data_IF_435341261430
#
_entry.id   IF_435341261430
#
_cell.length_a   1.000
_cell.length_b   1.000
_cell.length_c   1.000
_cell.angle_alpha   90.00
_cell.angle_beta   90.00
_cell.angle_gamma   90.00
#
_symmetry.space_group_name_H-M   'P 1'
#
loop_
_entity.id
_entity.type
_entity.pdbx_description
1 polymer ?
#
# COMPACT_ATOMS: atom_id res chain seq x y z
N UNK A 1 9.76 -10.20 0.12
CA UNK A 1 9.69 -8.35 0.53
C UNK A 1 10.40 -7.84 0.44
N UNK A 2 10.26 -6.41 -0.29
CA UNK A 2 10.96 -5.23 -0.59
C UNK A 2 11.87 -4.73 0.51
N UNK A 3 11.43 -4.30 1.70
CA UNK A 3 11.51 -4.01 2.64
C UNK A 3 13.39 -4.36 3.29
N UNK A 4 13.23 -5.87 2.84
CA UNK A 4 14.15 -6.81 3.38
C UNK A 4 15.61 -6.35 2.15
N UNK A 5 15.63 -5.95 1.25
CA UNK A 5 16.93 -5.69 0.61
C UNK A 5 18.10 -5.52 1.03
N UNK A 6 18.56 -5.68 0.79
CA UNK A 6 19.94 -4.95 1.08
C UNK A 6 20.88 -4.66 -0.73
N UNK A 7 21.34 -3.29 -0.13
CA UNK A 7 22.28 -2.83 -1.82
C UNK A 7 23.52 -1.87 -0.82
N UNK A 8 24.12 -1.48 -1.53
CA UNK A 8 25.25 -0.58 -1.85
C UNK A 8 24.91 0.26 -1.60
N UNK A 9 23.52 1.08 -1.84
CA UNK A 9 22.69 2.47 -2.47
C UNK A 9 21.85 2.91 -1.25
N UNK A 10 21.00 1.62 -0.73
CA UNK A 10 19.88 2.34 -0.42
C UNK A 10 19.76 2.71 1.00
N UNK A 11 18.91 2.88 1.34
CA UNK A 11 18.93 3.89 2.67
C UNK A 11 18.99 3.16 4.31
N UNK A 12 19.25 2.31 3.69
CA UNK A 12 18.91 1.20 5.44
C UNK A 12 17.92 0.12 5.17
N UNK A 13 16.93 1.11 4.01
CA UNK A 13 15.87 -0.20 4.14
C UNK A 13 15.55 -0.29 2.07
N UNK A 14 14.96 -1.76 2.08
CA UNK A 14 14.95 -1.89 0.90
C UNK A 14 13.85 -1.35 -0.31
N UNK A 15 14.60 -0.47 -1.35
CA UNK A 15 13.83 0.62 -2.18
C UNK A 15 13.56 -0.07 -3.66
N UNK A 16 12.78 1.42 -4.39
CA UNK A 16 12.70 1.04 -5.44
C UNK A 16 13.40 1.13 -6.57
N UNK A 17 14.60 1.49 -6.39
CA UNK A 17 16.14 1.32 -6.81
C UNK A 17 16.69 0.15 -6.76
N UNK A 18 16.80 -0.60 -5.71
CA UNK A 18 17.03 -2.07 -5.17
C UNK A 18 15.96 -2.89 -6.53
N UNK A 19 14.88 -2.71 -6.46
CA UNK A 19 13.85 -3.29 -6.94
C UNK A 19 14.25 -3.43 -8.51
N UNK A 20 14.27 -2.31 -8.97
CA UNK A 20 14.80 -1.86 -10.66
C UNK A 20 15.97 -2.41 -10.98
N UNK A 21 17.21 -2.81 -9.63
CA UNK A 21 18.31 -3.38 -9.86
C UNK A 21 18.29 -5.07 -9.95
N UNK A 22 17.75 -5.42 -9.34
CA UNK A 22 16.84 -6.86 -8.83
C UNK A 22 16.66 -7.53 -10.22
N UNK A 23 15.44 -6.78 -10.49
CA UNK A 23 14.89 -6.97 -11.87
C UNK A 23 15.45 -7.46 -12.78
N UNK A 24 16.65 -6.90 -13.51
CA UNK A 24 17.87 -6.70 -14.20
C UNK A 24 18.27 -8.12 -13.95
N UNK A 25 18.91 -8.59 -12.82
CA UNK A 25 19.27 -9.85 -12.05
C UNK A 25 18.81 -10.97 -13.00
N UNK A 26 17.32 -11.14 -12.69
CA UNK A 26 16.49 -12.06 -12.57
C UNK A 26 16.09 -11.93 -13.55
N UNK A 27 16.00 -11.06 -14.81
CA UNK A 27 15.66 -11.22 -16.10
C UNK A 27 16.77 -12.07 -16.91
N UNK A 28 17.84 -11.46 -16.46
CA UNK A 28 19.31 -11.94 -16.80
C UNK A 28 19.13 -13.80 -16.76
N UNK A 29 18.47 -14.23 -15.34
CA UNK A 29 19.30 -15.70 -14.91
C UNK A 29 17.86 -16.70 -15.51
N UNK A 30 16.73 -15.79 -16.37
CA UNK A 30 15.29 -16.28 -17.15
C UNK A 30 14.15 -16.32 -16.12
N UNK A 31 14.26 -15.74 -15.24
CA UNK A 31 13.37 -15.50 -13.78
C UNK A 31 12.52 -14.38 -14.82
N UNK A 32 10.81 -14.57 -14.42
CA UNK A 32 9.80 -14.02 -15.40
C UNK A 32 9.22 -12.97 -14.18
N UNK A 33 9.26 -12.73 -13.60
CA UNK A 33 9.06 -11.39 -12.43
C UNK A 33 10.01 -11.82 -10.76
N UNK A 34 9.56 -10.47 -10.36
CA UNK A 34 9.77 -10.13 -9.06
C UNK A 34 8.48 -10.33 -8.28
N UNK A 35 8.17 -11.16 -7.45
CA UNK A 35 6.76 -10.41 -5.88
C UNK A 35 6.73 -9.70 -4.77
N UNK A 36 6.34 -8.99 -4.48
CA UNK A 36 6.21 -8.00 -3.77
C UNK A 36 5.78 -8.42 -2.78
N UNK A 37 5.55 -7.97 -1.60
CA UNK A 37 4.80 -7.28 -0.11
C UNK A 37 3.84 -6.58 -0.88
N UNK A 38 2.64 -6.19 -0.14
CA UNK A 38 1.91 -5.08 -0.09
C UNK A 38 2.79 -3.77 0.09
N UNK A 39 2.44 -2.79 -0.79
CA UNK A 39 3.09 -1.66 -1.28
C UNK A 39 2.72 -0.53 -0.74
N UNK A 40 0.99 -0.76 -0.47
CA UNK A 40 0.03 0.26 0.08
C UNK A 40 0.69 1.30 0.95
N UNK A 41 0.24 2.46 1.13
CA UNK A 41 0.52 3.34 2.03
C UNK A 41 0.56 3.49 3.37
N UNK A 42 1.39 3.16 4.21
CA UNK A 42 1.15 3.14 5.34
C UNK A 42 1.16 4.89 6.00
N UNK A 43 2.18 4.91 7.24
CA UNK A 43 2.16 6.23 8.01
C UNK A 43 3.41 6.66 8.17
N UNK A 44 3.64 7.69 7.47
CA UNK A 44 5.04 8.07 7.45
C UNK A 44 5.32 9.17 9.07
N UNK A 45 4.00 9.25 9.63
CA UNK A 45 4.37 9.83 10.66
C UNK A 45 4.10 9.24 12.00
N UNK A 46 3.81 8.21 11.41
CA UNK A 46 4.33 6.60 12.49
C UNK A 46 5.12 5.46 11.61
N UNK A 47 5.95 5.58 11.63
CA UNK A 47 6.79 4.78 10.76
C UNK A 47 6.99 3.49 11.50
N UNK A 48 7.08 3.53 12.84
CA UNK A 48 7.47 1.86 13.22
C UNK A 48 6.09 0.84 13.47
N UNK A 49 4.66 1.94 12.70
CA UNK A 49 3.60 0.87 12.20
C UNK A 49 3.95 0.40 11.01
N UNK A 50 4.02 -0.91 10.77
CA UNK A 50 4.95 -0.94 9.33
C UNK A 50 4.89 -2.32 8.83
N UNK A 51 3.68 -2.95 9.33
CA UNK A 51 2.74 -4.25 8.86
C UNK A 51 1.79 -3.51 7.12
N UNK A 52 2.52 -4.30 6.35
CA UNK A 52 1.89 -4.52 4.83
C UNK A 52 0.71 -4.46 4.88
N UNK A 53 -0.29 -5.12 5.63
CA UNK A 53 -1.47 -5.46 5.70
C UNK A 53 -2.62 -4.91 6.85
N UNK A 54 -1.94 -3.52 7.28
CA UNK A 54 -2.83 -2.64 7.97
C UNK A 54 -2.74 -1.49 7.44
N UNK A 55 -2.18 -1.14 6.24
CA UNK A 55 -2.46 0.03 5.38
C UNK A 55 -3.55 1.55 5.67
N UNK A 56 -3.00 2.15 5.23
CA UNK A 56 -3.75 3.95 5.67
C UNK A 56 -4.32 3.52 4.62
N UNK A 57 -4.02 3.14 3.43
CA UNK A 57 -5.02 3.17 2.23
C UNK A 57 -4.39 2.05 1.29
N UNK A 58 -5.30 1.24 0.29
CA UNK A 58 -4.94 0.32 -1.05
C UNK A 58 -4.56 0.92 -2.23
N UNK A 59 -5.25 2.37 -2.47
CA UNK A 59 -5.31 2.70 -3.49
C UNK A 59 -3.54 3.49 -3.66
N UNK A 60 -3.18 4.42 -2.44
CA UNK A 60 -1.87 4.68 -2.85
C UNK A 60 -0.59 3.77 -2.23
N UNK A 61 0.85 4.70 -2.69
CA UNK A 61 2.00 4.07 -2.22
C UNK A 61 2.54 4.52 -0.98
N UNK A 62 3.58 3.10 -0.02
CA UNK A 62 4.37 3.61 0.93
C UNK A 62 5.62 4.73 -0.17
N UNK A 63 5.41 5.60 0.44
CA UNK A 63 6.56 6.53 0.42
C UNK A 63 7.82 6.16 0.63
N UNK A 64 8.32 5.08 1.50
CA UNK A 64 8.98 4.71 2.58
C UNK A 64 10.44 3.73 1.06
N UNK A 65 9.35 3.37 -0.08
CA UNK A 65 9.99 2.67 -0.88
C UNK A 65 10.62 4.01 -1.82
N UNK A 66 10.41 4.97 -1.93
CA UNK A 66 11.16 5.79 -2.87
C UNK A 66 12.82 5.85 -2.44
N UNK A 67 13.21 5.53 -3.68
CA UNK A 67 14.96 5.69 -3.87
C UNK A 67 15.10 7.09 -4.36
N UNK A 68 15.72 7.95 -2.76
CA UNK A 68 15.96 9.09 -3.08
C UNK A 68 17.05 9.76 -4.04
N UNK A 69 17.77 8.70 -4.53
CA UNK A 69 19.16 8.97 -5.08
C UNK A 69 18.60 9.27 -6.23
N UNK A 70 17.42 8.51 -7.18
CA UNK A 70 16.64 9.06 -7.78
C UNK A 70 16.27 10.60 -8.26
N UNK A 71 15.85 11.14 -7.09
CA UNK A 71 15.51 12.47 -7.31
C UNK A 71 16.42 13.67 -7.99
N UNK A 72 16.56 14.05 -8.60
CA UNK A 72 17.03 15.04 -9.24
C UNK A 72 17.04 16.19 -8.18
N UNK A 73 15.82 16.76 -7.87
CA UNK A 73 16.42 18.32 -7.05
C UNK A 73 16.91 17.36 -5.56
N UNK A 74 17.35 16.38 -5.36
CA UNK A 74 17.37 15.98 -4.14
C UNK A 74 19.37 16.57 -4.35
N UNK A 75 19.86 16.08 -5.48
CA UNK A 75 21.07 16.59 -6.43
C UNK A 75 21.64 17.56 -6.38
N UNK A 76 20.49 18.83 -6.92
CA UNK A 76 20.83 20.11 -7.47
C UNK A 76 20.26 21.04 -6.14
N UNK A 77 19.55 20.57 -4.85
CA UNK A 77 19.42 21.07 -3.79
C UNK A 77 20.86 21.56 -2.66
N UNK A 78 21.39 22.70 -2.97
CA UNK A 78 22.80 23.04 -1.99
C UNK A 78 22.69 22.51 -0.69
N UNK A 79 21.06 23.16 -0.05
CA UNK A 79 20.73 22.41 1.53
C UNK A 79 20.90 21.31 1.48
N UNK A 80 20.07 20.42 0.52
CA UNK A 80 20.42 18.66 0.86
C UNK A 80 21.62 18.05 0.68
N UNK A 81 22.45 19.02 -0.10
CA UNK A 81 24.16 18.17 -0.68
C UNK A 81 24.67 18.38 0.85
N UNK A 82 24.71 20.09 1.29
CA UNK A 82 25.55 20.46 2.75
C UNK A 82 24.84 19.75 3.99
N UNK A 83 23.56 19.14 3.98
CA UNK A 83 22.96 18.19 5.10
C UNK A 83 23.36 16.43 5.16
N UNK A 84 23.88 16.17 4.08
CA UNK A 84 24.02 15.09 3.57
C UNK A 84 25.34 14.85 3.66
N UNK A 85 26.26 15.82 3.52
CA UNK A 85 27.71 15.76 4.28
C UNK A 85 28.08 15.81 5.53
N UNK A 86 27.31 16.03 6.02
CA UNK A 86 27.23 16.20 7.81
C UNK A 86 27.78 14.43 8.38
N UNK A 87 28.74 14.32 9.35
CA UNK A 87 29.36 13.24 9.55
C UNK A 87 28.34 12.45 10.20
N UNK A 88 27.22 13.43 10.94
CA UNK A 88 25.84 12.94 12.27
C UNK A 88 25.16 12.30 10.96
N UNK A 89 25.39 12.87 9.60
CA UNK A 89 23.91 12.24 8.73
C UNK A 89 24.40 10.65 8.08
N UNK A 90 25.80 11.22 7.79
CA UNK A 90 26.76 9.81 7.14
C UNK A 90 26.62 8.75 8.10
N UNK A 91 27.09 8.86 9.42
CA UNK A 91 26.60 7.70 10.60
C UNK A 91 25.41 7.39 10.94
N UNK A 92 24.25 8.52 10.94
CA UNK A 92 23.09 7.37 10.83
C UNK A 92 22.68 6.59 9.89
N UNK A 93 22.85 7.51 8.41
CA UNK A 93 22.72 6.20 7.49
C UNK A 93 23.43 4.83 7.39
N UNK A 94 24.93 4.72 8.17
CA UNK A 94 25.70 4.19 7.80
C UNK A 94 24.99 2.79 9.07
N UNK A 95 24.88 3.38 9.97
CA UNK A 95 24.07 2.68 11.16
C UNK A 95 22.87 1.71 10.97
N UNK A 96 21.93 2.74 9.78
CA UNK A 96 21.07 2.13 9.91
C UNK A 96 20.66 0.69 8.34
N UNK A 97 21.82 1.26 7.63
CA UNK A 97 22.32 0.07 6.71
C UNK A 97 23.18 -1.08 7.25
N UNK A 98 23.87 -0.87 8.02
CA UNK A 98 24.49 -2.10 9.13
C UNK A 98 23.86 -2.66 9.99
N UNK A 99 22.54 -2.24 10.53
CA UNK A 99 21.58 -3.04 11.26
C UNK A 99 20.81 -4.36 10.47
N UNK A 100 20.99 -4.98 11.55
CA UNK A 100 20.21 -6.60 10.74
C UNK A 100 18.79 -6.73 10.60
N UNK A 101 17.96 -5.04 11.23
CA UNK A 101 16.74 -5.84 11.29
C UNK A 101 16.62 -4.03 10.21
N UNK A 102 15.49 -3.35 9.87
CA UNK A 102 14.81 -2.50 9.53
C UNK A 102 14.57 -1.37 10.63
N UNK A 103 15.44 -0.64 10.50
CA UNK A 103 14.88 0.99 12.02
C UNK A 103 14.13 2.07 10.66
N UNK A 104 12.79 2.08 11.40
CA UNK A 104 11.72 2.25 9.95
C UNK A 104 11.56 3.94 10.91
N UNK A 105 11.73 4.00 11.57
CA UNK A 105 12.32 5.16 12.03
C UNK A 105 12.84 6.38 11.54
N UNK A 106 14.26 5.79 11.75
CA UNK A 106 15.47 6.71 11.22
C UNK A 106 15.65 6.60 10.12
N UNK A 107 15.40 5.44 9.13
CA UNK A 107 15.19 5.86 7.65
C UNK A 107 13.67 6.88 7.44
N UNK A 108 12.47 6.80 7.33
CA UNK A 108 11.46 7.76 7.48
C UNK A 108 12.22 9.33 7.74
N UNK A 109 12.60 9.25 8.76
CA UNK A 109 13.61 10.52 9.41
C UNK A 109 14.21 11.54 8.31
N UNK A 110 15.47 10.44 7.76
CA UNK A 110 16.41 10.39 6.36
C UNK A 110 15.81 10.85 5.48
N UNK A 111 14.91 9.87 5.03
CA UNK A 111 14.38 10.30 3.88
C UNK A 111 13.25 11.50 3.53
N UNK A 112 12.21 11.59 4.60
CA UNK A 112 10.99 12.69 4.60
C UNK A 112 12.09 14.20 4.66
N UNK A 113 13.66 14.36 5.52
CA UNK A 113 14.53 15.70 5.41
C UNK A 113 14.90 15.65 4.55
N UNK A 114 15.81 14.91 3.84
CA UNK A 114 16.44 14.59 2.15
C UNK A 114 15.12 15.35 1.31
N UNK A 115 13.83 14.68 1.43
CA UNK A 115 13.01 14.92 0.57
C UNK A 115 12.16 16.23 0.28
N UNK A 116 11.91 16.86 1.57
CA UNK A 116 11.46 18.01 2.00
C UNK A 116 12.59 19.56 1.47
N UNK A 117 13.56 18.61 1.62
CA UNK A 117 14.87 19.62 0.86
C UNK A 117 14.70 19.93 -0.55
N UNK A 118 14.66 18.42 -0.72
CA UNK A 118 14.12 18.33 -2.50
C UNK A 118 13.09 19.12 -3.09
N UNK A 119 12.18 18.94 -2.05
CA UNK A 119 10.55 19.61 -2.62
C UNK A 119 10.87 21.16 -2.55
N UNK A 120 11.72 21.85 -1.80
CA UNK A 120 11.96 23.47 -1.87
C UNK A 120 12.44 24.09 -3.36
N UNK A 121 12.72 22.90 -4.09
CA UNK A 121 13.74 23.17 -5.26
C UNK A 121 12.67 22.70 -6.51
N UNK A 122 11.93 21.32 -6.50
CA UNK A 122 10.79 20.95 -7.14
C UNK A 122 10.06 21.89 -7.14
N UNK A 123 9.22 22.67 -6.62
CA UNK A 123 8.33 23.62 -6.19
C UNK A 123 8.38 24.87 -6.99
N UNK A 124 9.35 25.20 -7.33
CA UNK A 124 9.92 26.43 -7.63
C UNK A 124 9.95 26.17 -9.73
N UNK A 125 10.10 24.71 -9.80
CA UNK A 125 10.04 24.53 -11.46
C UNK A 125 9.02 25.13 -12.64
N UNK A 126 9.28 25.25 -13.70
CA UNK A 126 7.81 25.32 -14.51
C UNK A 126 8.79 24.55 -15.56
N UNK A 127 8.68 23.70 -15.65
CA UNK A 127 8.91 22.63 -16.58
C UNK A 127 8.23 21.32 -16.94
N UNK A 128 8.40 20.37 -17.89
CA UNK A 128 8.07 19.00 -17.82
C UNK A 128 7.76 18.17 -16.48
N UNK A 129 8.46 18.29 -16.00
CA UNK A 129 8.46 17.37 -14.46
C UNK A 129 7.45 18.29 -13.84
N UNK A 130 7.24 19.48 -13.25
CA UNK A 130 6.13 19.95 -12.65
C UNK A 130 4.78 20.26 -14.05
N UNK A 131 4.91 19.77 -14.68
CA UNK A 131 3.87 19.72 -15.78
C UNK A 131 3.55 18.40 -15.55
N UNK A 132 4.03 17.29 -15.64
CA UNK A 132 3.69 15.92 -15.45
C UNK A 132 3.31 15.53 -13.85
N UNK A 133 3.46 16.17 -13.16
CA UNK A 133 3.21 16.02 -11.59
C UNK A 133 1.97 16.62 -11.66
N UNK A 134 1.69 17.96 -11.97
CA UNK A 134 0.06 18.64 -11.73
C UNK A 134 -0.68 17.65 -12.34
N UNK A 135 -0.29 17.21 -13.74
CA UNK A 135 -1.20 16.17 -14.49
C UNK A 135 -1.36 15.10 -13.71
N UNK A 136 -0.17 14.03 -13.30
CA UNK A 136 -0.76 13.19 -12.50
C UNK A 136 -1.81 13.50 -11.17
N UNK A 137 -1.53 14.29 -10.39
CA UNK A 137 -2.48 15.40 -9.56
C UNK A 137 -3.77 15.37 -10.24
N UNK A 138 -3.98 15.93 -11.47
CA UNK A 138 -5.71 16.29 -11.62
C UNK A 138 -5.92 14.95 -12.29
N UNK A 139 -5.37 13.87 -12.54
CA UNK A 139 -5.86 12.84 -12.90
C UNK A 139 -6.17 11.47 -12.02
N UNK A 140 -5.94 11.87 -10.74
CA UNK A 140 -5.63 10.98 -9.82
C UNK A 140 -6.99 11.79 -8.83
N UNK A 141 -7.31 12.80 -8.67
CA UNK A 141 -8.46 13.72 -8.03
C UNK A 141 -8.43 13.43 -6.65
N UNK A 142 -9.39 13.32 -6.21
CA UNK A 142 -9.78 13.98 -4.71
C UNK A 142 -9.45 12.66 -3.82
N UNK A 143 -9.18 11.22 -4.41
CA UNK A 143 -8.96 10.24 -3.61
C UNK A 143 -7.33 10.17 -3.35
N UNK A 144 -6.70 11.24 -4.25
CA UNK A 144 -5.31 11.27 -4.23
C UNK A 144 -5.01 12.58 -3.37
N UNK A 145 -5.77 13.32 -3.42
CA UNK A 145 -6.05 14.53 -2.65
C UNK A 145 -5.96 14.25 -0.99
N UNK A 146 -6.85 13.62 -0.47
CA UNK A 146 -7.35 12.92 1.15
C UNK A 146 -6.00 12.10 1.45
N UNK A 147 -5.09 11.60 0.64
CA UNK A 147 -4.49 10.94 1.27
C UNK A 147 -3.25 11.97 1.33
N UNK A 148 -2.97 12.99 0.57
CA UNK A 148 -1.35 14.27 1.40
C UNK A 148 -2.25 14.62 2.19
N UNK A 149 -3.51 15.33 2.05
CA UNK A 149 -4.04 16.07 3.50
C UNK A 149 -3.66 15.19 4.34
N UNK A 150 -4.43 14.04 4.41
CA UNK A 150 -4.04 12.95 5.70
C UNK A 150 -2.71 12.75 5.75
N UNK A 151 -1.75 12.54 5.74
CA UNK A 151 -0.23 12.33 5.64
C UNK A 151 -0.38 13.77 6.34
N UNK A 152 -0.04 14.88 5.87
CA UNK A 152 -0.20 16.31 5.97
C UNK A 152 -0.27 16.41 7.59
N UNK A 153 -2.04 15.63 7.96
CA UNK A 153 -2.47 16.42 9.30
C UNK A 153 -1.81 15.20 9.94
N UNK A 154 -1.59 14.06 10.11
CA UNK A 154 -1.17 12.90 10.41
C UNK A 154 0.43 13.17 11.03
N UNK A 155 1.04 14.13 10.58
CA UNK A 155 2.33 14.78 10.33
C UNK A 155 2.29 16.08 11.93
N UNK A 156 1.34 16.73 11.88
CA UNK A 156 1.13 17.22 12.49
C UNK A 156 0.39 17.41 13.78
N UNK A 157 -0.27 16.12 13.71
CA UNK A 157 -0.64 15.76 14.87
C UNK A 157 0.10 14.72 16.01
N UNK A 158 1.17 14.22 15.33
CA UNK A 158 2.42 13.37 15.88
C UNK A 158 3.04 14.16 16.78
N UNK A 159 3.24 15.63 16.51
CA UNK A 159 3.85 16.89 16.90
C UNK A 159 3.19 16.86 18.16
N UNK A 160 1.89 17.34 18.36
CA UNK A 160 1.37 17.65 19.32
C UNK A 160 1.50 16.30 20.40
N UNK A 161 0.93 15.45 19.75
CA UNK A 161 1.08 13.98 20.92
C UNK A 161 1.30 12.91 20.01
N UNK A 162 2.72 12.09 20.23
CA UNK A 162 3.13 11.09 19.39
C UNK A 162 1.76 9.99 19.48
N UNK A 163 1.08 9.36 20.57
CA UNK A 163 0.19 8.77 20.38
C UNK A 163 -0.87 8.67 19.79
N UNK A 164 -0.84 9.91 18.71
CA UNK A 164 -1.62 9.51 17.68
C UNK A 164 -1.80 9.10 16.60
N UNK A 165 -2.17 7.59 16.82
CA UNK A 165 -1.92 7.04 15.80
C UNK A 165 -2.71 6.91 14.45
N UNK A 166 -3.81 7.55 14.33
CA UNK A 166 -4.69 7.30 13.65
C UNK A 166 -5.90 8.62 13.74
N UNK A 167 -7.09 8.57 12.41
CA UNK A 167 -7.76 9.98 12.99
C UNK A 167 -8.87 9.61 13.46
N UNK A 168 -9.12 7.95 14.56
CA UNK A 168 -9.92 7.98 15.54
C UNK A 168 -9.24 8.75 17.11
N UNK A 169 -8.05 9.12 16.85
CA UNK A 169 -7.47 9.58 17.92
C UNK A 169 -6.71 11.22 17.69
N UNK A 170 -7.14 11.95 16.89
CA UNK A 170 -7.14 13.15 16.48
C UNK A 170 -8.02 14.18 17.32
N UNK A 171 -8.01 15.53 17.71
CA UNK A 171 -9.59 16.21 17.96
C UNK A 171 -10.36 16.10 17.03
N UNK A 172 -11.63 15.86 17.32
CA UNK A 172 -13.17 15.77 16.91
C UNK A 172 -13.35 16.56 15.70
N UNK A 173 -12.80 17.58 15.73
CA UNK A 173 -12.80 18.77 14.77
C UNK A 173 -12.03 18.29 13.03
N UNK A 174 -11.12 17.04 13.61
CA UNK A 174 -10.38 16.78 12.73
C UNK A 174 -10.89 15.59 11.99
N UNK A 175 -11.64 14.92 12.86
CA UNK A 175 -12.40 13.38 12.49
C UNK A 175 -12.98 13.22 11.32
N UNK A 176 -13.65 14.74 10.93
CA UNK A 176 -15.04 14.56 9.46
C UNK A 176 -13.89 15.60 8.54
N UNK A 177 -13.69 15.20 7.39
CA UNK A 177 -12.95 15.49 6.40
C UNK A 177 -13.62 16.46 6.20
N UNK A 178 -14.92 16.59 6.10
CA UNK A 178 -16.09 17.82 5.58
C UNK A 178 -15.82 18.92 6.27
N UNK A 179 -15.45 18.72 7.89
CA UNK A 179 -15.17 20.15 8.68
C UNK A 179 -14.60 21.37 8.11
N UNK A 180 -15.03 22.51 8.75
CA UNK A 180 -14.43 23.56 8.21
C UNK A 180 -12.61 23.64 8.75
N UNK A 181 -12.46 23.06 9.79
CA UNK A 181 -11.26 23.07 10.59
C UNK A 181 -10.00 22.23 9.13
N UNK A 182 -10.84 21.09 9.04
CA UNK A 182 -9.79 20.48 8.08
C UNK A 182 -10.02 20.87 6.77
N UNK A 183 -10.90 21.54 6.24
CA UNK A 183 -10.81 22.62 5.30
C UNK A 183 -9.49 23.87 5.39
N UNK A 184 -9.98 24.45 6.48
CA UNK A 184 -8.84 25.49 6.69
C UNK A 184 -7.38 25.42 6.84
N UNK A 185 -7.69 23.67 7.78
CA UNK A 185 -6.11 23.17 7.58
C UNK A 185 -5.40 22.89 6.30
N UNK A 186 -5.84 22.55 5.00
CA UNK A 186 -5.63 22.58 4.02
C UNK A 186 -5.22 23.51 3.65
N UNK A 187 -6.04 24.50 3.61
CA UNK A 187 -5.98 26.02 3.05
C UNK A 187 -4.48 26.89 3.67
N UNK A 188 -4.14 26.57 5.01
CA UNK A 188 -3.22 26.90 5.56
C UNK A 188 -1.70 26.33 5.36
N UNK A 189 -2.17 24.91 5.25
CA UNK A 189 -1.11 24.18 5.05
C UNK A 189 -0.96 23.23 3.42
N UNK A 190 -0.98 24.28 2.61
CA UNK A 190 -1.11 24.15 1.00
C UNK A 190 0.10 22.93 0.22
N UNK A 191 1.12 24.08 1.04
CA UNK A 191 2.41 23.29 0.89
C UNK A 191 2.83 22.13 1.46
N UNK A 192 2.34 21.52 2.83
CA UNK A 192 2.75 20.39 2.91
C UNK A 192 1.89 19.31 2.52
N UNK A 193 0.23 19.51 2.14
CA UNK A 193 -0.50 18.87 1.24
C UNK A 193 0.43 18.67 -0.08
N UNK A 194 0.54 19.54 -1.06
CA UNK A 194 1.31 19.65 -2.27
C UNK A 194 2.34 18.45 -1.68
N UNK A 195 3.40 18.51 -0.61
CA UNK A 195 4.73 17.74 -0.26
C UNK A 195 4.26 16.52 -0.75
N UNK A 196 3.12 15.85 -0.14
CA UNK A 196 2.58 14.18 0.23
C UNK A 196 1.88 14.00 -1.25
N UNK A 197 1.39 15.08 -2.02
CA UNK A 197 1.16 14.47 -3.31
C UNK A 197 2.27 14.32 -4.19
N UNK A 198 3.69 15.50 -4.12
CA UNK A 198 4.68 15.10 -5.03
C UNK A 198 4.92 14.01 -4.48
N UNK A 199 5.25 13.43 -3.08
CA UNK A 199 5.89 12.02 -2.88
C UNK A 199 5.09 10.65 -3.29
N UNK A 200 3.83 11.13 -3.42
CA UNK A 200 2.93 9.92 -4.12
C UNK A 200 3.55 9.65 -5.67
N UNK A 201 3.40 10.61 -6.36
CA UNK A 201 4.10 10.84 -8.22
C UNK A 201 5.58 10.51 -7.83
N UNK A 202 6.47 10.69 -7.04
CA UNK A 202 7.17 9.99 -7.04
C UNK A 202 7.32 8.27 -6.90
N UNK A 203 6.40 7.75 -5.89
CA UNK A 203 6.73 6.36 -5.62
C UNK A 203 5.89 5.94 -6.84
N UNK A 204 5.30 6.66 -7.59
CA UNK A 204 4.01 6.18 -8.51
C UNK A 204 5.37 6.18 -10.07
N UNK A 205 6.03 7.10 -10.01
CA UNK A 205 7.25 7.35 -11.42
C UNK A 205 7.63 6.09 -11.21
N UNK A 206 8.73 6.21 -9.87
CA UNK A 206 9.57 5.17 -9.60
C UNK A 206 8.96 3.66 -9.75
N UNK A 207 7.84 2.89 -9.26
CA UNK A 207 7.66 2.22 -9.62
C UNK A 207 7.39 2.15 -10.91
N UNK A 208 6.71 2.65 -11.53
CA UNK A 208 6.78 2.78 -13.49
C UNK A 208 7.76 2.47 -13.81
N UNK A 209 9.11 2.96 -13.41
CA UNK A 209 10.37 2.97 -13.94
C UNK A 209 10.59 1.59 -13.79
N UNK A 210 10.38 1.03 -12.55
CA UNK A 210 10.38 -0.21 -12.54
C UNK A 210 9.75 -1.27 -12.92
N UNK A 211 8.46 -0.93 -13.76
CA UNK A 211 7.71 -1.85 -14.55
C UNK A 211 8.21 -1.73 -16.17
N UNK A 212 8.53 -0.62 -16.04
CA UNK A 212 9.31 -0.20 -17.67
C UNK A 212 10.60 -0.93 -18.03
N UNK A 213 11.00 -1.40 -17.23
CA UNK A 213 13.04 -2.07 -17.14
C UNK A 213 12.32 -3.74 -17.41
N UNK A 214 11.09 -3.94 -16.38
CA UNK A 214 10.68 -5.60 -16.45
C UNK A 214 10.28 -5.87 -17.72
N UNK A 215 9.68 -4.42 -19.10
CA UNK A 215 9.09 -4.73 -20.03
C UNK A 215 10.30 -5.04 -21.46
N UNK A 216 11.39 -4.08 -20.39
CA UNK A 216 12.58 -3.98 -21.63
C UNK A 216 13.52 -5.09 -21.83
N UNK A 217 13.06 -5.72 -20.72
CA UNK A 217 14.08 -6.85 -20.36
C UNK A 217 12.95 -8.73 -21.14
N UNK A 218 11.49 -7.73 -21.70
CA UNK A 218 10.73 -9.28 -22.25
C UNK A 218 10.25 -10.11 -20.52
N UNK A 219 10.56 -9.21 -19.68
CA UNK A 219 10.24 -10.60 -18.80
C UNK A 219 8.22 -10.80 -19.07
N UNK A 220 7.66 -11.76 -18.86
CA UNK A 220 6.35 -12.44 -19.27
C UNK A 220 5.51 -11.44 -18.27
N UNK A 221 5.71 -11.45 -17.11
CA UNK A 221 4.92 -11.10 -15.75
C UNK A 221 6.07 -9.36 -15.81
N UNK A 222 6.96 -9.67 -15.18
CA UNK A 222 7.76 -8.70 -14.90
C UNK A 222 7.50 -8.83 -13.30
N UNK A 223 6.48 -7.73 -12.82
CA UNK A 223 6.17 -7.13 -11.93
C UNK A 223 4.96 -8.07 -11.23
N UNK A 224 5.30 -8.63 -10.28
CA UNK A 224 3.91 -9.45 -9.47
C UNK A 224 3.08 -8.30 -8.15
N UNK A 225 2.17 -7.61 -8.14
CA UNK A 225 1.60 -6.92 -6.60
C UNK A 225 1.08 -7.82 -5.89
N UNK A 226 1.04 -7.18 -4.73
CA UNK A 226 -0.06 -8.03 -3.71
C UNK A 226 -0.89 -6.73 -3.22
N UNK A 227 -2.58 -7.37 -3.57
CA UNK A 227 -3.26 -6.71 -2.70
C UNK A 227 -4.03 -7.13 -1.25
N UNK A 228 -3.93 -6.45 -0.17
CA UNK A 228 -4.41 -6.77 1.58
C UNK A 228 -5.59 -7.00 1.14
N UNK A 229 -6.32 -7.74 2.04
CA UNK A 229 -7.74 -7.91 2.11
C UNK A 229 -8.31 -6.41 2.44
N UNK A 230 -7.99 -5.39 3.56
CA UNK A 230 -8.37 -4.35 4.09
C UNK A 230 -7.69 -3.27 4.50
N UNK A 231 -8.36 -2.31 4.81
CA UNK A 231 -7.30 -1.14 5.32
C UNK A 231 -7.66 -1.31 6.82
N UNK A 232 -6.71 -0.57 7.58
CA UNK A 232 -6.97 0.07 9.25
C UNK A 232 -7.82 1.09 9.30
N UNK A 233 -8.48 1.07 10.39
CA UNK A 233 -9.24 1.71 10.82
C UNK A 233 -9.41 3.03 10.95
N UNK A 234 -7.81 3.69 11.51
CA UNK A 234 -7.48 5.07 11.36
C UNK A 234 -7.02 5.47 10.47
N UNK A 235 -6.85 4.67 9.31
CA UNK A 235 -6.24 5.43 7.73
C UNK A 235 -7.07 6.46 6.77
N UNK A 236 -6.26 6.56 5.89
CA UNK A 236 -6.76 7.95 5.00
C UNK A 236 -7.87 7.26 4.91
N UNK A 237 -8.13 5.86 3.91
CA UNK A 237 -9.01 5.34 3.29
C UNK A 237 -10.63 5.32 4.09
N UNK A 238 -10.16 5.05 5.63
CA UNK A 238 -11.45 5.07 5.73
C UNK A 238 -12.13 7.00 6.45
N UNK A 239 -11.09 7.75 6.44
CA UNK A 239 -11.37 9.16 6.87
C UNK A 239 -12.29 9.82 6.15
N UNK A 240 -11.78 9.49 4.72
CA UNK A 240 -12.49 10.07 3.01
C UNK A 240 -13.65 9.39 2.43
N UNK A 241 -13.76 8.14 3.17
CA UNK A 241 -14.67 7.22 2.52
C UNK A 241 -15.72 6.53 3.93
N UNK A 242 -16.11 7.01 4.60
CA UNK A 242 -16.15 6.55 6.07
C UNK A 242 -17.65 5.40 6.05
N UNK A 243 -18.34 5.88 5.36
CA UNK A 243 -19.69 5.16 5.08
C UNK A 243 -19.52 4.15 4.01
N UNK A 244 -18.27 3.64 3.65
CA UNK A 244 -18.20 2.42 2.78
C UNK A 244 -17.54 1.35 3.63
N UNK A 245 -17.43 1.78 4.78
CA UNK A 245 -16.67 1.17 5.82
C UNK A 245 -17.73 0.66 7.24
N UNK A 246 -17.78 -0.88 7.72
CA UNK A 246 -18.03 -1.30 9.34
C UNK A 246 -17.34 -1.06 10.16
N UNK A 247 -16.75 0.08 10.04
CA UNK A 247 -15.84 0.39 11.84
C UNK A 247 -16.45 0.02 12.98
N UNK A 248 -17.82 -0.91 13.05
CA UNK A 248 -17.71 -1.84 14.68
C UNK A 248 -18.07 -3.52 14.16
N UNK A 249 -17.32 -3.57 13.28
CA UNK A 249 -16.80 -5.01 13.20
C UNK A 249 -15.32 -5.15 12.52
N UNK A 250 -14.74 -6.21 12.42
CA UNK A 250 -13.50 -6.49 12.61
C UNK A 250 -13.53 -7.71 11.61
N UNK A 251 -12.70 -7.49 10.43
CA UNK A 251 -12.78 -8.76 9.30
C UNK A 251 -11.74 -9.89 10.18
N UNK A 252 -11.80 -11.31 10.36
CA UNK A 252 -10.87 -11.61 10.83
C UNK A 252 -11.21 -13.38 10.45
N UNK A 253 -10.62 -14.26 10.61
CA UNK A 253 -10.66 -16.20 10.78
C UNK A 253 -11.55 -16.47 11.76
N UNK A 254 -12.50 -17.75 11.45
CA UNK A 254 -13.28 -18.31 12.39
C UNK A 254 -12.17 -19.08 12.73
N UNK A 255 -12.39 -19.72 14.22
CA UNK A 255 -11.54 -21.14 14.70
C UNK A 255 -11.52 -22.22 13.91
N UNK A 256 -10.01 -22.52 13.50
CA UNK A 256 -9.87 -23.83 12.87
C UNK A 256 -8.70 -24.60 13.69
N UNK A 257 -8.53 -25.61 13.04
CA UNK A 257 -7.86 -26.73 13.48
C UNK A 257 -5.97 -26.44 13.82
N UNK A 258 -5.39 -25.68 13.00
CA UNK A 258 -4.03 -24.97 13.37
C UNK A 258 -4.40 -23.62 14.00
N UNK A 259 -5.24 -22.74 14.22
CA UNK A 259 -5.52 -21.50 15.10
C UNK A 259 -6.71 -21.96 16.03
N UNK A 260 -7.20 -22.40 16.89
CA UNK A 260 -8.04 -22.82 17.52
C UNK A 260 -8.86 -21.76 18.12
N UNK A 261 -8.51 -20.79 18.33
CA UNK A 261 -8.82 -19.21 18.56
C UNK A 261 -9.55 -18.41 17.38
N UNK A 262 -8.82 -18.71 16.31
CA UNK A 262 -9.49 -17.60 15.23
C UNK A 262 -8.54 -17.02 15.39
N UNK A 263 -8.70 -15.83 14.66
CA UNK A 263 -7.79 -14.75 14.27
C UNK A 263 -8.98 -13.25 14.05
N UNK A 264 -8.62 -12.62 14.86
CA UNK A 264 -9.14 -10.38 14.24
C UNK A 264 -7.74 -10.31 13.78
N UNK A 265 -8.04 -9.75 12.63
CA UNK A 265 -7.14 -8.83 11.80
C UNK A 265 -6.93 -7.26 12.13
N UNK A 266 -8.31 -6.98 12.81
CA UNK A 266 -8.25 -5.70 13.12
C UNK A 266 -8.75 -4.48 12.24
N UNK A 267 -9.38 -5.21 10.97
CA UNK A 267 -9.52 -4.32 9.89
C UNK A 267 -10.73 -4.16 9.74
N UNK A 268 -11.62 -2.65 9.55
CA UNK A 268 -12.96 -2.62 9.37
C UNK A 268 -13.52 -3.50 7.80
N UNK A 269 -14.43 -4.12 7.49
CA UNK A 269 -15.45 -4.80 5.98
C UNK A 269 -15.45 -3.40 5.31
N UNK A 270 -15.56 -3.78 4.22
CA UNK A 270 -15.71 -2.68 3.45
C UNK A 270 -17.74 -3.79 3.21
N UNK A 271 -18.72 -2.17 2.94
CA UNK A 271 -20.03 -2.86 3.17
C UNK A 271 -20.44 -3.48 1.93
N UNK A 272 -20.72 -4.73 1.99
CA UNK A 272 -21.24 -5.55 0.27
C UNK A 272 -22.60 -4.63 -0.48
N UNK A 273 -23.29 -3.74 1.30
CA UNK A 273 -24.70 -3.38 0.84
C UNK A 273 -24.15 -2.42 -0.37
N UNK A 274 -23.29 -1.19 0.38
CA UNK A 274 -22.76 0.02 -0.19
C UNK A 274 -22.15 -0.40 -1.49
N UNK A 275 -20.97 -1.61 -1.20
CA UNK A 275 -20.69 -1.82 -3.04
C UNK A 275 -21.42 -2.21 -3.81
N UNK A 276 -22.61 -2.73 -4.14
CA UNK A 276 -23.34 -3.05 -4.76
C UNK A 276 -24.39 -1.66 -5.09
N UNK A 277 -24.44 -0.86 -4.03
CA UNK A 277 -25.55 0.33 -4.36
C UNK A 277 -24.89 1.67 -5.45
N UNK A 278 -23.45 1.32 -4.99
CA UNK A 278 -22.33 2.42 -5.44
C UNK A 278 -21.95 1.22 -6.94
N UNK A 279 -22.83 0.76 -7.46
CA UNK A 279 -22.79 -0.08 -9.03
C UNK A 279 -20.83 -0.71 -8.92
N UNK A 280 -20.39 -1.17 -7.75
CA UNK A 280 -18.94 -1.75 -7.71
C UNK A 280 -17.65 -1.07 -8.06
N UNK A 281 -18.03 0.59 -7.92
CA UNK A 281 -16.80 1.53 -8.00
C UNK A 281 -16.02 1.47 -6.93
N UNK A 282 -16.27 1.20 -5.79
CA UNK A 282 -15.46 1.01 -4.75
C UNK A 282 -13.88 -0.49 -5.09
N UNK A 283 -15.01 -1.45 -5.68
CA UNK A 283 -13.84 -2.83 -6.18
C UNK A 283 -12.89 -2.40 -7.50
N UNK A 284 -13.86 -1.42 -8.23
CA UNK A 284 -13.13 -1.49 -9.83
C UNK A 284 -12.15 0.07 -9.41
N UNK A 285 -12.16 0.48 -8.66
CA UNK A 285 -11.38 1.74 -8.61
C UNK A 285 -9.94 1.01 -7.42
N UNK A 286 -10.13 0.02 -6.74
CA UNK A 286 -9.26 -0.70 -6.22
C UNK A 286 -8.31 -1.71 -7.10
N UNK A 287 -9.10 -2.03 -8.19
CA UNK A 287 -8.18 -3.26 -8.95
C UNK A 287 -7.74 -2.18 -9.95
N UNK A 288 -7.87 -1.14 -10.85
CA UNK A 288 -7.87 -0.04 -11.22
C UNK A 288 -6.05 0.56 -10.35
N UNK A 289 -6.00 0.80 -9.30
CA UNK A 289 -5.11 1.51 -8.64
C UNK A 289 -4.17 0.12 -8.82
N UNK A 290 -4.38 -1.20 -8.64
CA UNK A 290 -3.63 -2.11 -7.82
C UNK A 290 -3.30 -3.29 -9.29
N UNK A 291 -3.75 -2.96 -10.45
CA UNK A 291 -3.36 -3.66 -11.53
C UNK A 291 -2.33 -2.85 -12.60
N UNK A 292 -2.49 -1.48 -12.45
CA UNK A 292 -1.24 -0.88 -13.30
C UNK A 292 0.15 -0.58 -13.05
N UNK A 293 0.59 -0.79 -13.93
CA UNK A 293 2.69 -0.93 -13.93
C UNK A 293 2.60 -2.63 -13.97
N UNK A 294 1.93 -3.55 -13.57
CA UNK A 294 2.19 -4.95 -13.40
C UNK A 294 1.63 -5.90 -14.13
N UNK A 295 1.99 -6.88 -14.49
CA UNK A 295 1.82 -8.08 -15.21
C UNK A 295 0.48 -9.41 -14.31
N UNK A 296 1.29 -9.66 -12.92
CA UNK A 296 0.16 -9.92 -12.21
C UNK A 296 -0.25 -9.26 -10.66
N UNK A 297 -1.56 -9.46 -10.32
CA UNK A 297 -1.87 -9.27 -8.91
C UNK A 297 -2.24 -10.54 -7.97
N UNK A 298 -1.66 -10.28 -6.95
CA UNK A 298 -1.93 -11.36 -5.63
C UNK A 298 -3.84 -10.72 -4.88
N UNK A 299 -3.99 -11.30 -4.65
CA UNK A 299 -5.82 -11.28 -4.15
C UNK A 299 -5.08 -11.94 -3.07
N UNK A 300 -5.09 -11.02 -2.05
CA UNK A 300 -5.08 -11.85 -0.33
C UNK A 300 -6.25 -12.17 0.05
N UNK A 301 -6.50 -13.20 0.84
CA UNK A 301 -7.28 -14.05 1.04
C UNK A 301 -8.51 -14.24 0.06
N UNK A 302 -8.56 -14.25 -1.37
CA UNK A 302 -9.13 -14.44 -2.39
C UNK A 302 -10.72 -15.02 -2.10
N UNK A 303 -11.29 -15.65 -0.58
CA UNK A 303 -12.57 -15.75 -0.54
C UNK A 303 -12.94 -14.91 0.04
N UNK A 304 -12.67 -13.63 0.14
CA UNK A 304 -13.27 -12.18 0.61
C UNK A 304 -13.94 -12.25 -0.26
N UNK A 305 -13.83 -12.54 -2.00
CA UNK A 305 -15.21 -12.22 -3.00
C UNK A 305 -16.47 -13.06 -1.98
N UNK A 306 -16.50 -14.13 -1.75
CA UNK A 306 -17.55 -14.53 -1.08
C UNK A 306 -17.98 -14.54 -0.08
N UNK A 307 -17.32 -13.96 1.01
CA UNK A 307 -17.54 -13.91 2.19
C UNK A 307 -16.42 -13.56 3.16
N UNK A 308 -16.43 -12.99 4.28
CA UNK A 308 -15.70 -12.55 4.78
C UNK A 308 -16.06 -12.72 6.51
N UNK A 309 -15.45 -13.24 7.13
CA UNK A 309 -15.50 -12.98 8.96
C UNK A 309 -15.75 -12.07 9.64
N UNK A 310 -16.70 -11.53 9.87
CA UNK A 310 -17.01 -10.37 10.67
C UNK A 310 -17.39 -10.85 12.01
N UNK A 311 -16.06 -10.46 13.18
CA UNK A 311 -16.27 -10.11 14.23
C UNK A 311 -16.87 -8.65 15.00
N UNK A 312 -17.83 -8.64 15.64
CA UNK A 312 -18.34 -7.23 16.68
C UNK A 312 -17.25 -6.79 16.94
N UNK A 313 -17.04 -5.20 17.25
CA UNK A 313 -15.60 -4.44 17.57
C UNK A 313 -15.26 -4.65 19.47
N UNK A 314 -14.20 -5.30 19.55
CA UNK A 314 -13.97 -6.15 21.21
C UNK A 314 -14.18 -6.85 21.11
N UNK A 315 -15.15 -7.72 20.38
CA UNK A 315 -14.90 -9.01 20.95
C UNK A 315 -13.90 -10.56 20.25
N UNK A 316 -13.86 -11.47 20.72
CA UNK A 316 -12.93 -12.39 20.09
C UNK A 316 -13.35 -13.17 18.81
N UNK A 317 -12.71 -14.06 17.97
CA UNK A 317 -12.83 -14.44 16.44
C UNK A 317 -13.67 -15.55 16.76
N UNK A 318 -14.22 -16.49 18.23
CA UNK A 318 -15.30 -16.79 17.84
C UNK A 318 -16.72 -16.62 18.31
N UNK A 319 -17.04 -15.26 18.41
CA UNK A 319 -17.90 -14.36 18.47
C UNK A 319 -18.31 -13.61 17.31
N UNK A 320 -17.33 -14.07 15.85
CA UNK A 320 -17.76 -13.94 14.48
C UNK A 320 -18.62 -14.88 13.83
N UNK A 321 -18.82 -14.19 12.45
CA UNK A 321 -20.10 -14.89 11.31
C UNK A 321 -19.91 -14.22 10.31
N UNK A 322 -19.78 -15.12 8.91
CA UNK A 322 -19.72 -14.98 7.98
C UNK A 322 -20.99 -14.28 7.61
N UNK A 323 -20.65 -12.95 6.53
CA UNK A 323 -20.87 -12.03 5.88
C UNK A 323 -20.44 -12.33 4.26
N UNK A 324 -21.58 -12.19 3.78
CA UNK A 324 -21.38 -12.46 2.25
C UNK A 324 -21.30 -11.91 1.70
N UNK A 325 -20.46 -11.49 -0.11
CA UNK A 325 -19.96 -10.71 -1.23
C UNK A 325 -20.96 -11.07 -2.18
N UNK A 326 -21.53 -10.35 -3.12
CA UNK A 326 -22.00 -11.18 -4.89
C UNK A 326 -20.55 -11.21 -5.17
N UNK A 327 -20.20 -12.85 -5.55
CA UNK A 327 -19.18 -13.25 -5.70
C UNK A 327 -19.06 -13.46 -6.93
N UNK A 328 -20.51 -13.93 -7.72
CA UNK A 328 -20.38 -14.01 -9.47
C UNK A 328 -20.30 -12.39 -9.57
N UNK A 329 -20.65 -11.65 -9.77
CA UNK A 329 -20.27 -10.07 -10.12
C UNK A 329 -18.72 -9.61 -10.10
N UNK A 330 -18.33 -9.96 -8.41
CA UNK A 330 -16.86 -9.59 -8.03
C UNK A 330 -15.77 -10.57 -9.09
N UNK A 331 -16.35 -11.44 -9.42
CA UNK A 331 -15.40 -12.19 -10.15
C UNK A 331 -15.23 -12.03 -11.76
N UNK A 332 -16.73 -11.28 -11.93
CA UNK A 332 -16.86 -11.08 -13.34
C UNK A 332 -15.83 -9.87 -13.60
N UNK A 333 -15.94 -8.68 -12.60
CA UNK A 333 -15.06 -7.35 -12.97
C UNK A 333 -14.04 -7.46 -12.28
N UNK A 334 -13.44 -8.78 -11.92
CA UNK A 334 -11.78 -8.95 -11.76
C UNK A 334 -11.60 -9.45 -12.87
N UNK A 335 -12.25 -10.75 -13.60
CA UNK A 335 -12.18 -11.40 -14.80
C UNK A 335 -11.86 -9.88 -16.39
N UNK A 336 -13.05 -9.04 -16.37
CA UNK A 336 -13.20 -7.73 -16.87
C UNK A 336 -11.98 -6.94 -17.00
N UNK A 337 -11.30 -6.15 -15.23
CA UNK A 337 -9.88 -5.50 -15.11
C UNK A 337 -8.75 -6.28 -15.50
N UNK A 338 -8.56 -7.14 -14.97
CA UNK A 338 -7.65 -8.43 -15.18
C UNK A 338 -7.47 -7.96 -16.77
N UNK A 339 -8.68 -8.01 -17.56
CA UNK A 339 -8.28 -8.62 -19.35
C UNK A 339 -7.81 -6.96 -19.68
N UNK A 340 -8.61 -5.88 -19.15
CA UNK A 340 -8.09 -4.35 -19.48
C UNK A 340 -7.14 -4.13 -19.57
N UNK A 341 -6.05 -4.45 -18.16
CA UNK A 341 -4.97 -4.54 -17.98
C UNK A 341 -3.69 -5.48 -18.25
N UNK A 342 -4.15 -6.51 -18.89
CA UNK A 342 -3.32 -7.52 -19.16
C UNK A 342 -2.55 -7.84 -17.86
N UNK A 343 -2.92 -7.92 -16.66
CA UNK A 343 -2.44 -8.11 -15.35
C UNK A 343 -3.06 -9.60 -14.78
N UNK A 344 -2.59 -10.50 -14.55
CA UNK A 344 -3.50 -12.14 -14.83
C UNK A 344 -3.34 -11.86 -12.69
N UNK A 345 -4.65 -12.82 -12.14
CA UNK A 345 -4.59 -12.50 -11.16
C UNK A 345 -4.16 -13.82 -10.57
N UNK A 346 -3.74 -14.28 -9.40
CA UNK A 346 -3.39 -14.99 -8.36
C UNK A 346 -4.09 -14.98 -7.19
N UNK A 347 -5.20 -15.49 -7.03
CA UNK A 347 -5.94 -15.75 -5.55
C UNK A 347 -5.37 -16.33 -4.51
N UNK A 348 -4.82 -15.85 -3.19
CA UNK A 348 -4.50 -16.59 -2.40
C UNK A 348 -5.80 -17.58 -1.59
N UNK A 349 -5.70 -18.78 -1.78
CA UNK A 349 -6.89 -19.65 -1.15
C UNK A 349 -6.11 -20.77 0.02
N UNK A 350 -5.76 -20.19 0.95
CA UNK A 350 -5.04 -20.97 1.99
C UNK A 350 -6.06 -21.32 2.96
N UNK A 351 -6.05 -22.42 3.79
CA UNK A 351 -6.98 -22.47 5.02
C UNK A 351 -8.19 -23.15 4.17
N UNK A 352 -9.63 -22.91 4.82
CA UNK A 352 -10.85 -23.46 4.69
C UNK A 352 -11.60 -22.78 3.02
N UNK A 353 -11.48 -23.29 2.20
CA UNK A 353 -12.04 -22.91 1.24
C UNK A 353 -13.18 -23.60 0.42
N UNK A 354 -14.19 -23.21 0.65
CA UNK A 354 -15.46 -23.52 0.37
C UNK A 354 -15.56 -24.46 -1.25
N UNK A 355 -16.09 -25.66 -1.24
CA UNK A 355 -15.91 -26.20 -2.79
C UNK A 355 -16.86 -25.52 -3.84
N UNK A 356 -17.39 -24.96 -3.68
CA UNK A 356 -18.40 -23.99 -4.09
C UNK A 356 -17.60 -23.00 -4.83
N UNK A 357 -16.50 -22.13 -4.25
CA UNK A 357 -15.44 -21.01 -4.76
C UNK A 357 -14.65 -21.79 -5.69
N UNK A 358 -13.92 -22.91 -5.37
CA UNK A 358 -13.24 -23.53 -6.22
C UNK A 358 -13.45 -23.86 -7.69
N UNK A 359 -14.62 -24.17 -8.21
CA UNK A 359 -14.88 -24.42 -9.27
C UNK A 359 -15.06 -22.57 -9.90
N UNK A 360 -15.61 -21.79 -9.03
CA UNK A 360 -15.94 -20.47 -9.93
C UNK A 360 -14.23 -20.26 -10.06
N UNK A 361 -13.31 -19.83 -8.96
CA UNK A 361 -12.09 -19.27 -9.15
C UNK A 361 -11.71 -19.59 -10.10
N UNK A 362 -11.44 -21.08 -10.39
CA UNK A 362 -10.55 -22.14 -11.68
C UNK A 362 -11.10 -21.47 -13.40
N UNK A 363 -12.78 -21.41 -13.51
CA UNK A 363 -13.47 -21.12 -14.42
C UNK A 363 -13.45 -19.54 -14.58
N UNK A 364 -13.05 -18.78 -13.99
CA UNK A 364 -12.76 -17.33 -13.83
C UNK A 364 -11.16 -16.97 -14.64
N UNK A 365 -10.68 -18.03 -14.39
CA UNK A 365 -8.94 -17.40 -15.05
C UNK A 365 -7.80 -17.69 -13.73
N UNK A 366 -8.58 -17.31 -12.57
CA UNK A 366 -7.74 -17.34 -10.52
C UNK A 366 -6.46 -18.17 -11.13
N UNK A 367 -5.27 -18.14 -10.85
CA UNK A 367 -4.35 -18.85 -10.33
C UNK A 367 -4.66 -18.84 -8.99
N UNK A 368 -4.43 -20.65 -8.07
CA UNK A 368 -4.20 -21.02 -7.22
C UNK A 368 -3.26 -20.91 -6.51
N UNK A 369 -2.94 -20.55 -5.31
CA UNK A 369 -1.77 -20.60 -4.49
C UNK A 369 -1.28 -21.99 -3.52
N UNK A 370 -0.15 -22.48 -4.06
CA UNK A 370 0.27 -23.63 -3.48
C UNK A 370 1.49 -23.81 -2.62
N UNK A 371 1.50 -24.22 -1.32
CA UNK A 371 2.54 -24.08 -0.33
C UNK A 371 3.05 -25.33 0.16
N UNK A 372 4.43 -25.55 -0.34
CA UNK A 372 5.03 -27.31 -0.54
C UNK A 372 4.52 -27.68 0.75
N UNK A 373 5.16 -26.86 1.84
CA UNK A 373 4.79 -27.53 3.57
C UNK A 373 3.45 -28.14 3.53
N UNK A 374 2.00 -27.61 2.93
CA UNK A 374 0.91 -27.99 3.05
C UNK A 374 0.72 -28.89 2.02
N UNK A 375 1.28 -29.16 1.19
CA UNK A 375 0.66 -30.17 -0.19
C UNK A 375 1.18 -31.78 0.22
N UNK A 376 0.70 -32.02 1.10
CA UNK A 376 0.72 -33.58 2.03
C UNK A 376 -0.59 -34.21 2.15
N UNK A 377 -1.04 -35.54 2.42
CA UNK A 377 -2.41 -36.19 2.93
C UNK A 377 -2.01 -36.35 4.19
N UNK A 378 -3.10 -36.82 5.00
CA UNK A 378 -2.97 -37.02 6.09
C UNK A 378 -2.31 -38.76 6.41
N UNK A 379 -1.72 -39.66 5.45
CA UNK A 379 -0.96 -40.77 5.44
C UNK A 379 0.43 -40.28 5.67
N UNK A 380 1.27 -39.23 5.72
CA UNK A 380 2.33 -39.15 6.24
C UNK A 380 2.43 -38.87 7.76
N UNK A 381 2.98 -39.83 8.19
CA UNK A 381 3.25 -39.98 9.62
C UNK A 381 4.79 -39.36 9.55
#
# INVERSE_FOLDING_TARGET
>A
QLYTLRSEKNWGIGDFGDLKAMLVDVAKRGGSFIGLNPIHALYPANPESASPYSPSSRRWLNVIYIDVNAVEDFHLSEEAQAWWQLPTTQQTLQQARDADWVDYSTVTALKMTALRMAWKGFAQRDDEQMTAFRQFVAEQGDSLFWQAAFDALHAQQVKEDEMRWGWPAWPEMYQNVDSPEVRQFCEEHRDDVDFYLWLQWLAYSQFAACWEISQGYEMPIGLYRDLAVGVAEGGAETWCDRELYCLKASVGAPPDILGPLGQNWGLPPMDPHIITARAYEPFIELLRANMQNCGALRIDHVMSMLRLWWIPYGETADQGAYVHYPVDDLLSILALESKRHRCMVIGEDLGTVPVEIVGKLRSSGVYSYKVLYFENDHEKT
#
